data_IF_236105474517
#
_entry.id   IF_236105474517
#
_cell.length_a   1.000
_cell.length_b   1.000
_cell.length_c   1.000
_cell.angle_alpha   90.00
_cell.angle_beta   90.00
_cell.angle_gamma   90.00
#
_symmetry.space_group_name_H-M   'P 1'
#
loop_
_entity.id
_entity.type
_entity.pdbx_description
1 polymer ?
#
# COMPACT_ATOMS: atom_id res chain seq x y z
N UNK A 1 -2.87 21.03 16.02
CA UNK A 1 -2.49 20.15 15.17
C UNK A 1 -2.00 18.86 15.95
N UNK A 2 -1.67 17.74 16.00
CA UNK A 2 -0.92 16.78 17.03
C UNK A 2 -0.03 15.47 15.82
N UNK A 3 1.01 15.50 16.42
CA UNK A 3 2.03 14.74 15.00
C UNK A 3 2.70 14.16 16.35
N UNK A 4 2.90 12.74 16.20
CA UNK A 4 3.45 11.57 17.11
C UNK A 4 4.19 10.81 15.76
N UNK A 5 5.46 11.15 15.60
CA UNK A 5 6.57 10.72 14.67
C UNK A 5 6.99 9.52 15.39
N UNK A 6 7.72 8.48 14.89
CA UNK A 6 8.45 7.35 15.35
C UNK A 6 7.67 6.40 16.39
N UNK A 7 6.45 6.66 15.73
CA UNK A 7 4.88 5.82 16.95
C UNK A 7 4.30 4.99 15.68
N UNK A 8 3.84 3.84 16.12
CA UNK A 8 3.25 2.51 15.33
C UNK A 8 1.86 2.59 15.88
N UNK A 9 0.86 2.19 15.17
CA UNK A 9 -0.77 2.04 15.54
C UNK A 9 -0.74 0.82 15.93
N UNK A 10 -0.73 0.04 17.74
CA UNK A 10 -0.72 -1.42 17.98
C UNK A 10 -2.27 -2.44 18.21
N UNK A 11 -2.91 -1.28 18.17
CA UNK A 11 -4.50 -1.46 18.21
C UNK A 11 -5.01 -0.26 18.48
N UNK A 12 -6.52 -0.72 17.51
CA UNK A 12 -7.93 0.04 17.22
C UNK A 12 -8.93 -0.83 17.98
N UNK A 13 -9.80 -0.29 18.74
CA UNK A 13 -10.71 -0.84 20.00
C UNK A 13 -11.45 0.19 19.96
N UNK A 14 -12.93 0.07 19.68
CA UNK A 14 -14.08 1.08 19.72
C UNK A 14 -13.31 2.72 19.55
N UNK A 15 -13.27 3.71 20.43
CA UNK A 15 -12.57 5.33 20.33
C UNK A 15 -11.35 5.41 21.05
N UNK A 16 -10.58 4.06 20.87
CA UNK A 16 -9.33 4.47 21.69
C UNK A 16 -8.40 3.67 20.71
N UNK A 17 -7.32 4.58 20.30
CA UNK A 17 -6.22 4.04 19.39
C UNK A 17 -5.19 4.02 20.41
N UNK A 18 -4.32 3.14 20.54
CA UNK A 18 -3.17 1.97 21.13
C UNK A 18 -1.84 2.33 20.46
N UNK A 19 -1.14 3.91 20.35
CA UNK A 19 0.32 3.45 19.84
C UNK A 19 0.94 3.49 20.44
N UNK A 20 2.48 3.18 19.94
CA UNK A 20 3.92 2.24 20.47
C UNK A 20 5.23 3.28 19.98
N UNK A 21 6.13 3.71 20.77
CA UNK A 21 7.02 4.14 20.48
C UNK A 21 8.27 3.47 20.19
N UNK A 22 8.42 3.20 18.59
CA UNK A 22 9.09 2.30 17.78
C UNK A 22 10.56 1.83 18.79
N UNK A 23 11.30 2.88 19.37
CA UNK A 23 12.01 2.64 20.10
C UNK A 23 12.50 2.20 21.68
N UNK A 24 11.58 3.17 22.65
CA UNK A 24 10.84 2.48 23.64
C UNK A 24 10.02 1.41 24.01
N UNK A 25 9.09 1.15 23.29
CA UNK A 25 8.20 0.12 23.30
C UNK A 25 7.12 0.62 24.00
N UNK A 26 7.20 1.78 24.72
CA UNK A 26 5.95 2.69 25.07
C UNK A 26 5.00 2.69 24.34
N UNK A 27 3.89 2.17 25.03
CA UNK A 27 2.52 2.18 24.78
C UNK A 27 1.86 3.89 25.61
N UNK A 28 1.00 4.84 24.50
CA UNK A 28 0.29 5.56 25.16
C UNK A 28 -1.43 4.77 24.44
N UNK A 29 -2.58 5.75 25.14
CA UNK A 29 -3.76 5.51 24.59
C UNK A 29 -4.33 6.82 24.09
N UNK A 30 -4.82 7.17 22.90
CA UNK A 30 -5.34 8.04 22.45
C UNK A 30 -7.04 7.88 22.70
N UNK A 31 -7.35 8.42 23.13
CA UNK A 31 -8.82 8.52 23.52
C UNK A 31 -10.13 9.48 22.40
N UNK A 32 -11.27 8.78 22.67
CA UNK A 32 -11.70 9.97 21.69
C UNK A 32 -12.13 9.90 20.11
N UNK A 33 -11.32 8.94 19.47
CA UNK A 33 -11.23 8.96 18.34
C UNK A 33 -12.35 8.36 17.57
N UNK A 34 -12.94 9.41 17.09
CA UNK A 34 -14.07 9.16 16.40
C UNK A 34 -13.91 8.03 14.98
N UNK A 35 -12.68 8.34 14.31
CA UNK A 35 -12.01 7.52 12.82
C UNK A 35 -10.69 7.46 13.03
N UNK A 36 -10.63 6.21 12.29
CA UNK A 36 -9.68 6.02 12.05
C UNK A 36 -8.91 5.88 10.18
N UNK A 37 -8.18 6.83 9.71
CA UNK A 37 -7.57 6.68 8.19
C UNK A 37 -6.97 6.06 8.17
N UNK A 38 -6.64 4.43 7.82
CA UNK A 38 -5.68 4.17 7.03
C UNK A 38 -4.53 4.55 6.03
N UNK A 39 -3.21 4.97 6.03
CA UNK A 39 -2.54 5.19 5.08
C UNK A 39 -1.62 4.45 5.04
N UNK A 40 -1.31 3.02 4.81
CA UNK A 40 -0.73 1.77 5.36
C UNK A 40 -0.07 1.46 3.72
N UNK A 41 -0.03 2.22 2.85
CA UNK A 41 0.66 1.90 1.84
C UNK A 41 -0.54 0.60 0.95
N UNK A 42 -0.05 0.31 -0.61
CA UNK A 42 -1.30 -0.01 -1.81
C UNK A 42 -1.02 -1.51 -1.31
N UNK A 43 -1.94 -2.61 -2.10
CA UNK A 43 -1.56 -3.57 -2.49
C UNK A 43 -1.60 -3.76 -4.07
N UNK A 44 -0.97 -4.67 -4.79
CA UNK A 44 -1.26 -5.00 -6.29
C UNK A 44 -2.48 -5.98 -6.86
N UNK A 45 -3.45 -5.02 -7.45
CA UNK A 45 -4.45 -6.15 -8.08
C UNK A 45 -4.16 -7.02 -8.81
N UNK A 46 -4.39 -8.31 -9.44
CA UNK A 46 -3.75 -8.64 -10.33
C UNK A 46 -4.45 -9.85 -11.32
N UNK A 47 -5.35 -9.72 -10.19
CA UNK A 47 -6.72 -10.85 -10.83
C UNK A 47 -6.56 -11.53 -12.16
N UNK A 48 -7.09 -9.84 -13.28
CA UNK A 48 -7.37 -10.21 -14.58
C UNK A 48 -6.35 -11.16 -15.23
N UNK A 49 -4.80 -10.25 -14.85
CA UNK A 49 -3.43 -10.98 -15.50
C UNK A 49 -3.37 -12.55 -14.86
N UNK A 50 -3.75 -12.99 -13.81
CA UNK A 50 -3.61 -14.05 -13.21
C UNK A 50 -4.50 -15.36 -14.01
N UNK A 51 -5.81 -14.56 -14.01
CA UNK A 51 -6.61 -15.61 -14.63
C UNK A 51 -6.24 -15.73 -16.03
N UNK A 52 -6.09 -14.72 -16.76
CA UNK A 52 -5.71 -15.32 -18.21
C UNK A 52 -4.30 -15.88 -18.83
N UNK A 53 -3.37 -15.64 -17.75
CA UNK A 53 -2.20 -16.28 -18.08
C UNK A 53 -2.06 -17.47 -18.73
N UNK A 54 -1.52 -18.11 -19.13
CA UNK A 54 -1.80 -19.51 -20.03
C UNK A 54 -2.50 -20.18 -20.72
N UNK A 55 -3.55 -19.22 -20.55
CA UNK A 55 -4.89 -19.45 -21.41
C UNK A 55 -5.34 -19.07 -22.87
N UNK A 56 -4.77 -17.85 -22.75
CA UNK A 56 -4.58 -17.32 -24.55
C UNK A 56 -3.20 -17.40 -24.65
N UNK A 57 -3.45 -17.36 -26.51
CA UNK A 57 -2.14 -18.01 -27.13
C UNK A 57 -1.71 -16.27 -27.32
N UNK A 58 -2.18 -15.19 -27.09
CA UNK A 58 -1.57 -14.25 -27.33
C UNK A 58 -0.82 -13.53 -26.25
N UNK A 59 0.62 -12.97 -26.43
CA UNK A 59 1.45 -12.59 -25.16
C UNK A 59 0.47 -11.25 -24.26
N UNK A 60 0.58 -11.73 -23.02
CA UNK A 60 0.20 -10.37 -21.82
C UNK A 60 0.86 -9.42 -21.45
N UNK A 61 1.30 -8.55 -20.94
CA UNK A 61 1.95 -7.68 -20.43
C UNK A 61 1.38 -7.44 -19.50
N UNK A 62 1.91 -6.85 -18.44
CA UNK A 62 1.86 -6.47 -17.33
C UNK A 62 2.38 -5.31 -16.66
N UNK A 63 2.00 -4.23 -16.19
CA UNK A 63 1.83 -2.79 -16.14
C UNK A 63 2.38 -2.06 -15.00
N UNK A 64 2.16 -1.17 -14.43
CA UNK A 64 2.06 -0.47 -13.59
C UNK A 64 1.90 -0.82 -11.68
N UNK A 65 1.25 -0.40 -11.04
CA UNK A 65 1.05 -0.81 -9.80
C UNK A 65 0.35 -2.21 -9.68
N UNK A 66 -0.28 -2.83 -10.73
CA UNK A 66 -0.45 -4.07 -10.33
C UNK A 66 0.45 -4.86 -10.49
N UNK A 67 2.15 -4.66 -11.01
CA UNK A 67 3.31 -4.76 -10.92
C UNK A 67 3.62 -5.33 -9.33
N UNK A 68 3.76 -3.49 -9.12
CA UNK A 68 4.32 -3.36 -7.98
C UNK A 68 3.73 -1.96 -7.34
N UNK A 69 2.43 -1.50 -6.05
CA UNK A 69 2.44 -0.69 -5.78
C UNK A 69 4.27 0.44 -5.75
N UNK A 70 4.63 1.57 -6.29
CA UNK A 70 5.21 2.46 -6.52
C UNK A 70 5.00 4.19 -6.71
N UNK A 71 6.20 4.47 -6.68
CA UNK A 71 5.91 6.40 -7.64
C UNK A 71 5.37 5.89 -8.50
N UNK A 72 4.61 7.26 -9.35
CA UNK A 72 3.72 7.46 -10.50
C UNK A 72 4.99 7.40 -11.60
N UNK A 73 6.14 8.20 -11.40
CA UNK A 73 7.31 8.32 -12.67
C UNK A 73 7.36 6.92 -12.61
N UNK A 74 7.82 6.25 -12.02
CA UNK A 74 8.38 4.43 -12.55
C UNK A 74 7.58 3.71 -13.04
N UNK A 75 5.94 4.02 -12.50
CA UNK A 75 4.74 3.32 -13.37
C UNK A 75 5.20 4.00 -14.78
N UNK A 76 5.28 5.10 -15.24
CA UNK A 76 5.05 5.68 -16.34
C UNK A 76 6.22 5.67 -17.28
N UNK A 77 7.24 5.10 -16.38
CA UNK A 77 9.04 4.63 -16.99
C UNK A 77 8.89 3.40 -17.49
N UNK A 78 8.62 2.37 -16.85
CA UNK A 78 8.12 1.25 -17.05
C UNK A 78 7.51 0.25 -18.18
N UNK A 79 6.07 1.51 -18.34
CA UNK A 79 5.10 1.56 -19.47
C UNK A 79 5.58 2.09 -20.36
N UNK A 80 5.99 2.78 -20.47
CA UNK A 80 6.76 3.36 -21.70
C UNK A 80 7.98 2.81 -22.03
N UNK A 81 9.03 2.38 -21.72
CA UNK A 81 9.98 1.16 -22.02
C UNK A 81 9.37 0.03 -22.65
N UNK A 82 8.44 -0.37 -21.88
CA UNK A 82 7.26 -1.82 -22.60
C UNK A 82 7.05 -1.08 -24.08
N UNK A 83 6.48 0.08 -24.24
CA UNK A 83 5.13 0.30 -25.26
C UNK A 83 7.20 0.55 -26.64
N UNK A 84 7.78 1.11 -25.93
CA UNK A 84 9.05 0.66 -27.03
C UNK A 84 9.96 0.18 -27.76
N UNK A 85 9.48 -1.62 -27.14
CA UNK A 85 10.25 -2.78 -26.94
C UNK A 85 9.23 -3.58 -28.09
N UNK A 86 8.36 -3.53 -28.01
CA UNK A 86 6.95 -3.81 -28.73
C UNK A 86 6.48 -3.82 -29.85
#
# INVERSE_FOLDING_TARGET
>A
MRLIPNSEVKRIKGETVTVMNVYTQEEEDIKGVDMVVMSVGNKSERGIYDELKGKIEKEIYFVGDAVAPRLIEQVVLEAEELARRI
#
